data_IF_070446256590
#
_entry.id   IF_070446256590
#
_cell.length_a   1.000
_cell.length_b   1.000
_cell.length_c   1.000
_cell.angle_alpha   90.00
_cell.angle_beta   90.00
_cell.angle_gamma   90.00
#
_symmetry.space_group_name_H-M   'P 1'
#
loop_
_entity.id
_entity.type
_entity.pdbx_description
1 polymer ?
#
# COMPACT_ATOMS: atom_id res chain seq x y z
N UNK A 1 -14.35 30.33 18.35
CA UNK A 1 -14.37 28.96 18.89
C UNK A 1 -13.40 27.70 18.50
N UNK A 2 -13.15 26.98 19.29
CA UNK A 2 -11.73 25.86 19.35
C UNK A 2 -12.41 24.80 18.42
N UNK A 3 -10.74 25.00 17.64
CA UNK A 3 -10.89 23.64 16.37
C UNK A 3 -11.20 22.19 17.12
N UNK A 4 -11.66 21.76 16.36
CA UNK A 4 -12.09 20.15 16.53
C UNK A 4 -10.93 19.08 17.40
N UNK A 5 -10.94 19.01 18.44
CA UNK A 5 -10.12 18.37 18.52
C UNK A 5 -10.51 16.92 18.28
N UNK A 6 -8.92 16.30 18.47
CA UNK A 6 -9.19 14.63 17.71
C UNK A 6 -9.88 14.00 18.93
N UNK A 7 -10.85 13.08 18.47
CA UNK A 7 -11.63 12.22 19.55
C UNK A 7 -10.32 11.54 20.10
N UNK A 8 -10.85 10.88 21.74
CA UNK A 8 -10.11 10.25 22.06
C UNK A 8 -9.90 8.54 21.48
N UNK A 9 -9.07 8.54 20.90
CA UNK A 9 -9.29 7.18 19.69
C UNK A 9 -7.54 6.78 19.37
N UNK A 10 -7.15 5.38 19.04
CA UNK A 10 -6.06 5.27 19.12
C UNK A 10 -5.63 6.02 17.01
N UNK A 11 -4.45 6.57 16.92
CA UNK A 11 -4.11 7.64 15.36
C UNK A 11 -2.97 6.06 14.88
N UNK A 12 -3.53 5.61 13.70
CA UNK A 12 -2.30 4.77 12.85
C UNK A 12 -1.75 6.18 12.36
N UNK A 13 -1.04 6.48 12.73
CA UNK A 13 0.09 7.67 11.68
C UNK A 13 1.02 6.87 10.54
N UNK A 14 1.21 6.91 9.41
CA UNK A 14 1.38 6.52 8.33
C UNK A 14 2.19 7.18 7.64
N UNK A 15 3.50 7.55 7.56
CA UNK A 15 4.33 8.04 6.67
C UNK A 15 4.25 8.27 5.25
N UNK A 16 3.69 7.08 4.76
CA UNK A 16 3.03 6.47 3.14
C UNK A 16 1.88 5.41 3.51
N UNK A 17 0.51 5.33 2.77
CA UNK A 17 -0.26 3.93 3.00
C UNK A 17 -0.03 3.59 1.73
N UNK A 18 0.84 2.84 2.70
CA UNK A 18 1.72 1.80 1.76
C UNK A 18 0.30 -0.13 1.78
N UNK A 19 1.17 -0.76 0.44
CA UNK A 19 0.43 -2.01 1.54
C UNK A 19 0.14 -2.61 2.34
N UNK A 20 1.79 -2.74 2.86
CA UNK A 20 1.55 -2.98 4.67
C UNK A 20 1.05 -1.86 5.48
N UNK A 21 0.74 -0.61 5.28
CA UNK A 21 0.18 -0.33 5.95
C UNK A 21 -1.15 0.18 5.67
N UNK A 22 -1.58 -0.49 4.72
CA UNK A 22 -3.16 -1.39 4.72
C UNK A 22 -3.33 -2.29 5.17
N UNK A 23 -2.51 -3.66 5.65
CA UNK A 23 -2.38 -4.62 6.33
C UNK A 23 -2.53 -4.23 7.62
N UNK A 24 -2.14 -3.25 8.27
CA UNK A 24 -1.85 -2.66 9.64
C UNK A 24 -3.26 -2.01 9.88
N UNK A 25 -3.72 -1.10 9.12
CA UNK A 25 -5.17 -1.09 9.53
C UNK A 25 -6.24 -1.75 9.33
N UNK A 26 -6.36 -2.56 8.16
CA UNK A 26 -6.98 -3.46 8.38
C UNK A 26 -7.15 -4.77 9.69
N UNK A 27 -6.01 -4.89 9.85
CA UNK A 27 -5.89 -5.31 11.34
C UNK A 27 -6.13 -5.03 12.77
N UNK A 28 -6.43 -3.62 12.75
CA UNK A 28 -7.16 -2.58 13.57
C UNK A 28 -8.43 -2.45 13.49
N UNK A 29 -8.94 -2.83 11.93
CA UNK A 29 -10.84 -2.45 11.93
C UNK A 29 -11.26 -3.52 12.32
N UNK A 30 -10.29 -4.81 12.12
CA UNK A 30 -10.91 -6.35 12.32
C UNK A 30 -11.09 -6.21 13.34
N UNK A 31 -10.35 -5.74 14.59
CA UNK A 31 -10.53 -6.25 15.82
C UNK A 31 -11.76 -4.88 16.44
N UNK A 32 -12.56 -4.40 16.16
CA UNK A 32 -13.39 -3.79 16.38
C UNK A 32 -12.25 -2.23 16.95
N UNK A 33 -11.28 -1.96 17.21
CA UNK A 33 -11.16 -0.64 17.70
C UNK A 33 -11.34 0.62 16.99
N UNK A 34 -11.64 1.49 17.61
CA UNK A 34 -11.84 2.00 17.48
C UNK A 34 -11.16 3.48 16.72
N UNK A 35 -10.37 3.43 15.61
CA UNK A 35 -9.03 4.02 15.51
C UNK A 35 -8.79 4.86 14.22
N UNK A 36 -8.10 6.26 13.74
CA UNK A 36 -8.23 6.94 12.51
C UNK A 36 -6.76 6.30 11.83
N UNK A 37 -6.92 6.14 10.83
CA UNK A 37 -5.56 5.71 9.91
C UNK A 37 -5.46 7.32 9.47
N UNK A 38 -3.56 7.93 9.24
CA UNK A 38 -3.93 9.47 8.98
C UNK A 38 -2.25 9.43 8.15
N UNK A 39 -2.03 9.47 6.43
CA UNK A 39 -0.89 9.18 5.78
C UNK A 39 -0.56 10.93 5.72
N UNK A 40 0.57 10.84 6.49
CA UNK A 40 1.68 12.32 5.95
C UNK A 40 2.10 12.67 5.11
N UNK A 41 2.02 11.55 3.90
CA UNK A 41 2.41 12.02 2.39
C UNK A 41 1.36 12.68 1.83
N UNK A 42 1.53 13.61 0.77
CA UNK A 42 0.79 14.03 -0.54
C UNK A 42 0.19 12.98 -1.23
N UNK A 43 -0.93 12.04 -0.64
CA UNK A 43 -1.77 11.76 -1.50
C UNK A 43 -3.51 12.21 -1.30
N UNK A 44 -3.94 12.96 -2.26
CA UNK A 44 -5.15 13.28 -2.25
C UNK A 44 -6.27 12.34 -2.60
N UNK A 45 -5.91 11.05 -3.12
CA UNK A 45 -6.42 10.35 -3.77
C UNK A 45 -6.17 8.44 -2.04
N UNK A 46 -6.71 9.15 -1.19
CA UNK A 46 -6.05 7.42 -0.31
C UNK A 46 -7.67 6.94 -0.22
N UNK A 47 -7.71 6.00 0.30
CA UNK A 47 -8.94 5.38 0.62
C UNK A 47 -10.11 6.00 1.41
N UNK A 48 -11.61 5.69 1.47
CA UNK A 48 -12.27 6.42 2.43
C UNK A 48 -11.68 6.48 3.79
N UNK A 49 -11.55 5.39 4.49
CA UNK A 49 -11.56 5.26 5.83
C UNK A 49 -10.21 6.02 6.24
N UNK A 50 -9.24 6.84 5.11
CA UNK A 50 -8.00 6.78 5.44
C UNK A 50 -7.61 8.55 5.32
N UNK A 51 -7.30 9.06 5.83
CA UNK A 51 -6.95 10.71 5.87
C UNK A 51 -5.92 11.32 5.66
N UNK A 52 -5.67 12.21 4.72
CA UNK A 52 -4.19 12.43 4.33
C UNK A 52 -4.08 13.77 5.98
N UNK A 53 -3.18 14.31 5.79
CA UNK A 53 -2.36 14.89 7.25
C UNK A 53 -3.53 16.28 6.72
N UNK A 54 -3.61 16.49 5.81
CA UNK A 54 -4.20 17.71 5.05
C UNK A 54 -5.29 18.18 5.08
N UNK A 55 -6.37 16.77 5.45
CA UNK A 55 -7.76 16.60 5.75
C UNK A 55 -7.55 16.84 7.39
N UNK A 56 -7.19 17.07 8.26
CA UNK A 56 -6.75 16.92 9.16
C UNK A 56 -6.37 18.37 9.82
N UNK A 57 -5.42 18.95 8.52
CA UNK A 57 -5.54 21.08 8.83
C UNK A 57 -6.66 21.26 8.34
N UNK A 58 -7.63 20.98 7.60
CA UNK A 58 -8.63 21.67 7.60
C UNK A 58 -10.10 21.73 8.66
N UNK A 59 -10.28 23.12 9.18
CA UNK A 59 -10.66 23.27 10.30
C UNK A 59 -12.67 22.91 10.15
N UNK A 60 -13.23 22.11 8.79
CA UNK A 60 -14.08 22.24 8.12
C UNK A 60 -14.65 20.39 8.59
N UNK A 61 -12.84 20.09 8.63
CA UNK A 61 -13.27 18.13 7.91
C UNK A 61 -13.70 17.45 9.14
N UNK A 62 -15.12 17.08 9.03
CA UNK A 62 -15.60 16.20 9.91
C UNK A 62 -15.29 14.81 8.95
N UNK A 63 -14.75 14.21 10.19
CA UNK A 63 -14.15 12.65 10.26
C UNK A 63 -15.38 11.52 9.79
N UNK A 64 -16.69 12.08 9.80
CA UNK A 64 -18.17 11.58 9.30
C UNK A 64 -18.66 11.51 8.09
N UNK A 65 -18.42 12.41 7.33
CA UNK A 65 -18.81 13.01 6.00
C UNK A 65 -18.50 11.83 4.83
N UNK A 66 -19.44 11.08 4.94
CA UNK A 66 -19.06 10.16 3.82
C UNK A 66 -19.43 10.37 2.55
N UNK A 67 -20.05 11.74 2.45
CA UNK A 67 -20.98 12.49 1.10
C UNK A 67 -20.10 13.40 0.61
N UNK A 68 -19.24 13.50 0.75
CA UNK A 68 -18.10 14.84 0.30
C UNK A 68 -18.26 14.72 -0.64
N UNK A 69 -17.99 14.06 -1.86
CA UNK A 69 -18.58 14.11 -3.31
C UNK A 69 -17.53 13.22 -3.92
N UNK A 70 -17.47 13.13 -5.04
CA UNK A 70 -16.13 12.21 -6.00
C UNK A 70 -15.55 12.68 -6.73
N UNK A 71 -14.74 11.94 -7.19
CA UNK A 71 -13.45 12.03 -8.46
C UNK A 71 -13.87 12.82 -9.22
N UNK A 72 -13.21 14.07 -10.04
CA UNK A 72 -13.94 14.42 -10.97
C UNK A 72 -13.81 13.96 -12.55
N UNK A 73 -14.73 13.31 -13.11
CA UNK A 73 -14.59 13.27 -14.58
C UNK A 73 -13.92 14.06 -15.63
N UNK A 74 -12.64 13.93 -16.30
CA UNK A 74 -12.48 14.83 -17.22
C UNK A 74 -13.08 15.86 -17.72
N UNK A 75 -14.60 15.73 -18.42
CA UNK A 75 -15.89 16.96 -18.58
C UNK A 75 -16.55 17.62 -17.40
N UNK A 76 -16.03 16.70 -16.56
CA UNK A 76 -16.93 18.03 -14.93
C UNK A 76 -15.81 19.24 -14.38
N UNK A 77 -14.75 19.35 -15.07
CA UNK A 77 -13.70 20.28 -14.83
C UNK A 77 -14.14 21.49 -15.05
N UNK A 78 -14.55 22.75 -14.39
CA UNK A 78 -15.06 23.58 -14.65
C UNK A 78 -14.12 24.22 -15.87
N UNK A 79 -14.57 25.07 -16.79
CA UNK A 79 -14.17 25.43 -17.81
C UNK A 79 -15.05 27.00 -18.43
N UNK A 80 -14.43 28.08 -18.82
CA UNK A 80 -15.30 29.10 -19.63
C UNK A 80 -15.85 28.73 -20.59
N UNK A 81 -17.39 29.48 -20.95
CA UNK A 81 -18.66 28.83 -21.47
C UNK A 81 -17.74 28.38 -23.13
N UNK A 82 -17.31 29.15 -23.78
CA UNK A 82 -16.41 29.09 -24.49
C UNK A 82 -14.85 28.24 -24.75
N UNK A 83 -15.05 27.52 -24.28
CA UNK A 83 -13.46 26.30 -23.98
C UNK A 83 -14.35 25.51 -24.12
N UNK A 84 -13.46 24.17 -24.72
CA UNK A 84 -13.91 23.01 -24.97
C UNK A 84 -13.29 21.78 -24.36
N UNK A 85 -13.84 20.70 -23.93
CA UNK A 85 -12.49 19.92 -23.12
C UNK A 85 -12.44 18.75 -24.35
N UNK A 86 -11.63 17.57 -24.83
CA UNK A 86 -11.11 16.95 -25.00
C UNK A 86 -10.33 15.52 -24.28
N UNK A 87 -11.15 14.35 -24.13
CA UNK A 87 -10.53 13.21 -23.16
C UNK A 87 -9.85 13.11 -23.73
N UNK A 88 -8.48 12.78 -25.14
CA UNK A 88 -7.24 13.01 -25.66
C UNK A 88 -7.48 11.23 -25.01
N UNK A 89 -6.21 10.67 -24.47
CA UNK A 89 -5.47 9.24 -24.33
C UNK A 89 -6.22 8.65 -22.35
N UNK A 90 -5.39 7.86 -22.24
CA UNK A 90 -5.73 7.35 -21.43
C UNK A 90 -4.81 7.88 -20.20
N UNK A 91 -3.80 8.93 -20.30
CA UNK A 91 -2.97 9.60 -19.61
C UNK A 91 -3.31 10.51 -19.77
N UNK A 92 -3.83 11.70 -20.48
CA UNK A 92 -4.28 13.05 -20.40
C UNK A 92 -5.19 13.43 -21.33
N UNK A 93 -5.93 14.53 -21.38
CA UNK A 93 -6.85 15.33 -21.78
C UNK A 93 -6.69 16.95 -22.72
N UNK A 94 -7.58 17.65 -23.31
CA UNK A 94 -7.16 19.00 -23.48
C UNK A 94 -7.91 19.84 -23.37
N UNK A 95 -8.12 21.01 -22.72
CA UNK A 95 -8.59 21.88 -22.96
C UNK A 95 -8.47 23.21 -23.59
N UNK A 96 -8.93 23.54 -24.79
CA UNK A 96 -8.98 24.51 -25.61
C UNK A 96 -9.90 25.30 -25.97
N UNK A 97 -9.64 26.69 -26.45
CA UNK A 97 -10.67 27.57 -27.27
C UNK A 97 -10.15 27.76 -28.24
N UNK A 98 -11.28 28.18 -29.23
CA UNK A 98 -10.98 27.99 -30.57
C UNK A 98 -10.08 27.49 -31.30
N UNK A 99 -9.65 26.44 -30.71
CA UNK A 99 -8.53 25.55 -31.32
C UNK A 99 -6.93 25.86 -30.51
N UNK A 100 -6.67 26.52 -29.79
CA UNK A 100 -5.84 27.23 -29.04
C UNK A 100 -5.57 26.12 -27.83
N UNK A 101 -4.80 24.89 -27.71
CA UNK A 101 -4.30 24.32 -26.19
C UNK A 101 -4.61 25.81 -24.91
N UNK A 102 -5.16 25.17 -24.06
CA UNK A 102 -5.28 26.38 -23.07
C UNK A 102 -5.05 25.69 -21.45
N UNK A 103 -5.14 24.60 -21.69
CA UNK A 103 -4.49 23.55 -20.50
C UNK A 103 -4.78 22.10 -20.94
N UNK A 104 -4.26 21.51 -19.45
CA UNK A 104 -3.88 20.01 -19.69
C UNK A 104 -4.34 19.12 -19.12
N UNK A 105 -5.27 18.29 -19.00
CA UNK A 105 -5.66 17.59 -17.77
C UNK A 105 -4.87 16.51 -17.32
N UNK A 106 -4.50 15.72 -16.18
CA UNK A 106 -3.94 14.73 -15.87
C UNK A 106 -4.09 13.66 -15.56
N UNK A 107 -4.88 12.39 -15.79
CA UNK A 107 -5.62 11.17 -15.45
C UNK A 107 -4.77 10.81 -14.12
N UNK A 108 -5.83 10.60 -13.01
CA UNK A 108 -5.72 9.47 -12.27
C UNK A 108 -4.96 8.32 -12.95
N UNK A 109 -3.79 7.55 -12.67
CA UNK A 109 -2.88 6.34 -12.90
C UNK A 109 -3.74 5.21 -11.88
N UNK A 110 -3.95 4.02 -12.69
CA UNK A 110 -4.12 3.06 -11.79
C UNK A 110 -5.40 2.66 -10.98
N UNK A 111 -6.34 3.79 -11.47
CA UNK A 111 -7.98 3.76 -10.88
C UNK A 111 -9.02 4.03 -12.33
N UNK A 112 -10.08 4.25 -12.26
CA UNK A 112 -11.03 4.39 -13.26
C UNK A 112 -10.66 5.18 -14.77
N UNK A 113 -10.58 4.71 -15.27
CA UNK A 113 -10.15 5.68 -16.67
C UNK A 113 -10.75 7.22 -16.51
N UNK A 114 -9.91 8.74 -17.13
CA UNK A 114 -10.08 9.56 -17.60
C UNK A 114 -10.91 10.37 -15.74
N UNK A 115 -10.55 9.84 -14.71
CA UNK A 115 -10.68 10.63 -13.44
C UNK A 115 -9.61 11.71 -13.40
N UNK A 116 -9.91 13.17 -13.19
CA UNK A 116 -8.67 13.85 -12.89
C UNK A 116 -8.07 14.06 -11.64
N UNK A 117 -6.75 13.90 -11.82
CA UNK A 117 -5.82 14.63 -10.68
C UNK A 117 -5.36 15.44 -10.68
N UNK A 118 -4.84 16.22 -11.71
CA UNK A 118 -4.18 17.52 -11.82
C UNK A 118 -5.35 18.28 -13.40
N UNK A 119 -4.83 20.01 -13.01
CA UNK A 119 -4.83 20.54 -14.55
C UNK A 119 -4.12 21.69 -14.53
N UNK A 120 -3.31 21.26 -15.86
CA UNK A 120 -1.88 22.31 -15.97
C UNK A 120 -3.13 23.57 -16.53
N UNK A 121 -2.60 24.86 -16.48
CA UNK A 121 -2.93 25.75 -17.14
C UNK A 121 -1.90 26.67 -17.51
N UNK A 122 -2.08 26.86 -19.15
CA UNK A 122 -0.98 27.62 -19.65
C UNK A 122 -1.48 29.23 -19.97
N UNK A 123 0.02 29.82 -20.05
CA UNK A 123 -0.32 31.04 -20.60
C UNK A 123 -0.23 31.04 -22.29
N UNK A 124 -0.51 32.27 -22.97
CA UNK A 124 -0.46 32.31 -24.40
C UNK A 124 0.65 31.59 -25.16
N UNK A 125 1.55 31.36 -24.46
CA UNK A 125 2.83 30.83 -25.02
C UNK A 125 2.93 29.58 -24.93
N UNK A 126 1.82 28.99 -24.53
CA UNK A 126 1.79 27.55 -24.27
C UNK A 126 2.81 26.94 -22.70
N UNK A 127 3.15 27.87 -21.93
CA UNK A 127 3.79 27.86 -20.67
C UNK A 127 2.89 27.18 -19.51
N UNK A 128 3.31 26.00 -19.07
CA UNK A 128 2.81 25.97 -17.40
C UNK A 128 2.66 27.30 -16.44
N UNK A 129 1.44 27.39 -16.11
CA UNK A 129 1.17 29.03 -15.04
C UNK A 129 1.04 28.53 -13.78
N UNK A 130 -0.02 27.90 -13.65
CA UNK A 130 -0.60 26.90 -12.50
C UNK A 130 -1.00 25.58 -12.64
N UNK A 131 -0.34 24.91 -11.78
CA UNK A 131 -1.67 23.09 -11.66
C UNK A 131 -2.41 23.26 -10.65
N UNK A 132 -3.35 23.34 -10.90
CA UNK A 132 -4.81 22.68 -10.12
C UNK A 132 -4.95 20.97 -9.57
N UNK A 133 -4.35 20.64 -8.79
CA UNK A 133 -4.83 19.36 -7.90
C UNK A 133 -6.08 19.17 -7.11
N UNK A 134 -6.33 17.75 -7.82
CA UNK A 134 -8.13 17.71 -7.99
C UNK A 134 -7.86 16.39 -6.52
N UNK A 135 -8.54 16.22 -5.63
CA UNK A 135 -8.72 15.47 -4.38
C UNK A 135 -9.81 14.35 -4.98
N UNK A 136 -9.98 13.02 -4.13
CA UNK A 136 -10.96 12.11 -4.15
C UNK A 136 -12.71 12.87 -3.85
N UNK A 137 -12.75 13.94 -3.45
CA UNK A 137 -14.31 14.69 -3.32
C UNK A 137 -14.17 15.16 -4.50
N UNK A 138 -13.41 15.51 -5.62
CA UNK A 138 -13.71 16.39 -6.67
C UNK A 138 -13.47 17.88 -6.76
N UNK A 139 -12.96 17.63 -5.44
CA UNK A 139 -12.57 19.78 -5.01
C UNK A 139 -10.86 19.58 -5.24
N UNK A 140 -10.70 21.17 -6.14
CA UNK A 140 -9.41 21.78 -6.14
C UNK A 140 -9.10 21.96 -4.71
N UNK A 141 -7.78 21.39 -4.59
CA UNK A 141 -7.47 21.17 -3.27
C UNK A 141 -6.30 21.77 -2.74
N UNK A 142 -5.27 21.94 -4.30
CA UNK A 142 -4.08 22.65 -4.11
C UNK A 142 -4.02 23.37 -5.60
N UNK A 143 -2.99 24.35 -5.59
CA UNK A 143 -2.57 24.88 -6.53
C UNK A 143 -1.30 25.17 -6.13
N UNK A 144 -0.42 24.92 -7.39
CA UNK A 144 1.24 24.94 -7.46
C UNK A 144 1.35 26.26 -9.08
N UNK A 145 2.17 27.34 -8.42
CA UNK A 145 2.49 28.15 -9.29
C UNK A 145 3.73 27.90 -9.88
N UNK A 146 3.95 28.44 -10.78
CA UNK A 146 5.08 28.11 -11.42
C UNK A 146 5.97 29.58 -11.98
N UNK A 147 7.21 29.60 -12.64
CA UNK A 147 7.66 30.67 -12.98
C UNK A 147 8.25 30.72 -14.37
N UNK A 148 8.64 31.50 -15.06
CA UNK A 148 8.74 31.73 -16.57
C UNK A 148 9.80 30.67 -16.91
N UNK A 149 10.08 30.14 -16.43
CA UNK A 149 11.41 29.13 -16.96
C UNK A 149 10.46 27.30 -16.45
N UNK A 150 9.55 27.84 -15.89
CA UNK A 150 8.58 26.30 -15.90
C UNK A 150 9.48 25.23 -14.40
N UNK A 151 9.92 25.87 -13.66
CA UNK A 151 9.84 25.95 -12.10
C UNK A 151 8.85 26.19 -11.04
N UNK A 152 8.63 25.21 -10.24
CA UNK A 152 7.66 25.43 -8.90
C UNK A 152 8.18 26.24 -8.25
N UNK A 153 7.24 27.36 -7.70
CA UNK A 153 7.12 27.81 -6.80
C UNK A 153 7.18 28.06 -6.01
N UNK A 154 6.07 27.64 -5.35
CA UNK A 154 4.88 27.94 -4.26
C UNK A 154 3.77 26.32 -4.67
N UNK A 155 3.43 26.06 -3.88
CA UNK A 155 2.05 25.17 -3.72
C UNK A 155 0.82 26.09 -2.30
N UNK A 156 0.07 26.33 -2.71
CA UNK A 156 -0.96 26.55 -2.15
C UNK A 156 -2.27 25.62 -1.36
N UNK A 157 -2.38 25.22 -0.52
CA UNK A 157 -3.86 24.02 -0.17
C UNK A 157 -4.66 25.28 0.55
N UNK A 158 -5.83 24.09 -0.04
CA UNK A 158 -7.98 25.17 0.16
C UNK A 158 -8.15 24.39 1.17
N UNK A 159 -8.97 25.54 1.86
CA UNK A 159 -10.30 24.19 3.13
C UNK A 159 -11.22 24.01 2.00
N UNK A 160 -12.42 22.65 2.35
CA UNK A 160 -13.58 22.70 1.17
C UNK A 160 -14.37 24.24 0.90
N UNK A 161 -13.87 25.00 1.71
CA UNK A 161 -14.77 26.29 1.70
C UNK A 161 -13.83 27.09 0.51
N UNK A 162 -12.68 26.56 -0.03
CA UNK A 162 -12.24 27.42 -1.26
C UNK A 162 -11.04 28.21 -0.63
N UNK A 163 -10.65 28.41 0.62
CA UNK A 163 -9.84 29.56 1.50
C UNK A 163 -8.55 28.85 1.51
N UNK A 164 -7.55 29.88 1.50
CA UNK A 164 -5.53 29.17 1.94
C UNK A 164 -5.76 28.60 3.04
N UNK A 165 -5.18 27.81 3.55
CA UNK A 165 -5.11 27.08 4.55
C UNK A 165 -3.54 26.76 5.07
N UNK A 166 -2.77 26.07 3.92
CA UNK A 166 -1.73 26.46 3.91
C UNK A 166 -0.78 26.94 2.43
N UNK A 167 0.30 27.69 2.43
CA UNK A 167 1.26 28.43 1.64
C UNK A 167 2.62 27.65 1.67
N UNK A 168 2.97 26.72 1.01
CA UNK A 168 4.50 26.49 1.16
C UNK A 168 5.31 26.92 0.27
N UNK A 169 6.73 27.82 0.04
CA UNK A 169 7.42 28.00 -0.80
C UNK A 169 8.23 26.72 -1.28
N UNK A 170 8.51 26.23 -2.58
CA UNK A 170 8.96 25.20 -2.98
C UNK A 170 10.33 25.37 -3.09
N UNK A 171 10.76 26.58 -3.41
CA UNK A 171 12.25 26.57 -3.35
C UNK A 171 12.85 26.62 -1.92
N UNK A 172 12.40 26.90 -0.52
CA UNK A 172 12.76 27.46 0.62
C UNK A 172 12.58 25.94 1.23
N UNK A 173 11.20 25.76 1.41
CA UNK A 173 10.38 24.89 2.34
C UNK A 173 9.71 25.42 3.57
N UNK A 174 9.85 27.10 3.47
CA UNK A 174 9.36 27.63 4.37
C UNK A 174 7.54 27.53 4.26
N UNK A 175 6.85 27.58 5.53
CA UNK A 175 5.51 27.54 5.12
C UNK A 175 4.87 27.98 5.90
N UNK A 176 3.56 28.69 5.63
CA UNK A 176 2.83 29.80 5.60
C UNK A 176 1.54 28.97 5.99
N UNK A 177 0.97 28.98 7.61
CA UNK A 177 -0.06 28.49 7.93
C UNK A 177 -1.22 29.41 7.82
N UNK A 178 -2.41 29.56 7.60
CA UNK A 178 -3.14 30.47 8.12
C UNK A 178 -4.11 29.73 9.10
N UNK A 179 -4.54 30.65 10.33
CA UNK A 179 -4.85 30.34 11.28
C UNK A 179 -6.15 31.87 11.88
N UNK A 180 -7.13 31.33 12.81
CA UNK A 180 -8.05 32.50 13.19
C UNK A 180 -7.16 34.11 13.89
N UNK A 181 -7.03 34.86 13.34
CA UNK A 181 -6.49 36.02 14.15
C UNK A 181 -5.17 36.20 13.15
N UNK A 182 -4.21 35.75 11.94
CA UNK A 182 -3.70 35.99 11.41
C UNK A 182 -2.59 34.70 10.58
N UNK A 183 -1.19 34.80 10.78
CA UNK A 183 -0.52 33.21 9.95
C UNK A 183 0.43 32.81 11.16
N UNK A 184 0.91 31.76 10.96
CA UNK A 184 2.15 31.08 11.38
C UNK A 184 3.18 30.53 10.39
N UNK A 185 4.56 31.02 10.47
CA UNK A 185 5.44 30.43 9.53
C UNK A 185 6.26 29.15 10.68
N UNK A 186 6.50 28.50 9.57
CA UNK A 186 7.56 27.23 9.59
C UNK A 186 8.28 27.06 8.74
N UNK A 187 9.64 27.09 9.30
CA UNK A 187 10.83 26.12 8.34
C UNK A 187 10.46 25.22 7.73
N UNK A 188 9.78 24.07 8.53
CA UNK A 188 9.71 22.75 8.43
C UNK A 188 8.37 21.88 8.68
N UNK A 189 8.21 21.50 7.31
CA UNK A 189 6.97 20.49 7.87
C UNK A 189 6.82 19.39 9.04
N UNK A 190 7.95 19.35 9.77
CA UNK A 190 7.73 18.52 10.83
C UNK A 190 7.38 19.72 11.81
N UNK A 191 7.88 20.69 11.94
CA UNK A 191 7.47 21.54 13.38
C UNK A 191 6.10 22.36 12.64
N UNK A 192 5.55 22.13 11.54
CA UNK A 192 4.26 22.42 11.32
C UNK A 192 3.49 21.26 12.18
N UNK A 193 3.71 20.17 11.73
CA UNK A 193 2.94 19.21 12.04
C UNK A 193 3.02 18.68 13.69
N UNK A 194 4.05 19.09 14.34
CA UNK A 194 4.31 18.95 15.70
C UNK A 194 2.85 19.82 16.00
N UNK A 195 3.38 21.20 15.57
CA UNK A 195 2.92 22.61 16.08
C UNK A 195 0.81 21.85 15.99
N UNK A 196 0.56 21.62 15.28
CA UNK A 196 -0.64 21.58 15.13
C UNK A 196 -1.38 20.13 15.22
N UNK A 197 -0.71 18.96 15.39
CA UNK A 197 -0.93 18.20 16.01
C UNK A 197 -1.41 18.34 17.52
N UNK A 198 -0.24 18.96 17.88
CA UNK A 198 0.02 19.50 20.18
C UNK A 198 -1.60 20.47 20.18
N UNK A 199 -1.49 21.01 18.92
CA UNK A 199 -2.98 21.92 19.24
C UNK A 199 -4.53 21.30 19.11
N UNK A 200 -4.50 20.36 18.13
CA UNK A 200 -5.49 19.34 17.95
C UNK A 200 -5.88 18.17 19.02
N UNK A 201 -5.20 17.79 20.45
CA UNK A 201 -4.74 17.54 21.30
C UNK A 201 -4.15 15.70 20.75
N UNK A 202 -3.59 15.78 19.74
CA UNK A 202 -2.68 14.62 19.06
C UNK A 202 -1.87 13.67 20.59
N UNK A 203 -1.85 14.63 21.09
CA UNK A 203 -0.42 14.41 22.72
C UNK A 203 -1.28 13.31 23.80
N UNK A 204 -2.64 13.19 23.77
CA UNK A 204 -3.53 12.90 24.39
C UNK A 204 -3.35 11.24 24.13
N UNK A 205 -3.71 11.07 22.88
CA UNK A 205 -3.72 9.44 21.98
C UNK A 205 -2.80 8.46 22.09
N UNK A 206 -3.16 7.97 22.01
CA UNK A 206 -1.68 6.56 21.47
C UNK A 206 -1.32 6.50 20.35
N UNK A 207 -0.28 6.98 19.90
CA UNK A 207 0.31 7.05 17.97
C UNK A 207 0.59 6.00 17.79
N UNK A 208 0.27 4.70 17.11
CA UNK A 208 1.30 3.88 16.16
C UNK A 208 1.35 4.07 15.02
N UNK A 209 2.57 3.74 14.52
CA UNK A 209 3.29 4.62 13.47
C UNK A 209 4.46 3.60 12.58
N UNK A 210 4.42 3.18 11.52
CA UNK A 210 5.50 2.64 10.89
C UNK A 210 6.71 2.65 10.20
N UNK A 211 6.81 3.68 10.43
CA UNK A 211 8.26 4.65 10.08
C UNK A 211 9.01 5.20 11.07
N UNK A 212 10.49 4.43 11.21
CA UNK A 212 11.36 5.69 12.05
C UNK A 212 11.61 6.92 11.10
N UNK A 213 10.88 7.89 10.27
CA UNK A 213 10.82 9.08 9.60
C UNK A 213 10.26 9.91 10.08
N UNK A 214 9.16 10.50 9.53
CA UNK A 214 8.40 12.38 10.07
C UNK A 214 7.20 11.47 11.40
N UNK A 215 6.83 10.04 11.08
CA UNK A 215 5.89 9.78 12.46
C UNK A 215 6.75 9.54 13.55
N UNK A 216 7.27 9.01 13.84
CA UNK A 216 8.58 8.99 14.39
C UNK A 216 9.08 10.07 15.13
N UNK A 217 9.34 11.14 14.43
CA UNK A 217 10.10 12.34 15.08
C UNK A 217 8.62 13.48 16.13
N UNK A 218 7.44 13.05 15.09
CA UNK A 218 6.39 13.49 15.73
C UNK A 218 5.93 13.22 17.15
N UNK A 219 6.12 11.62 17.29
CA UNK A 219 5.71 11.20 18.43
C UNK A 219 6.95 11.39 19.42
N UNK A 220 8.04 11.61 19.00
CA UNK A 220 9.33 11.68 20.02
C UNK A 220 8.56 13.70 20.45
N UNK A 221 8.47 14.08 19.54
CA UNK A 221 8.51 15.59 20.12
C UNK A 221 7.21 16.18 20.76
N UNK A 222 5.76 15.33 20.39
CA UNK A 222 4.78 15.66 21.10
C UNK A 222 5.38 15.83 22.93
N UNK A 223 4.37 16.74 23.27
CA UNK A 223 4.46 16.62 24.69
C UNK A 223 3.93 15.82 25.22
N UNK A 224 4.06 15.12 26.37
CA UNK A 224 3.51 13.71 27.29
C UNK A 224 4.47 13.23 28.38
N UNK A 225 4.45 12.67 29.77
CA UNK A 225 4.99 12.13 30.07
C UNK A 225 5.06 10.68 30.16
N UNK A 226 3.60 9.80 29.50
CA UNK A 226 3.61 8.42 29.49
C UNK A 226 3.85 8.15 28.12
N UNK A 227 4.64 7.08 28.71
CA UNK A 227 5.38 6.04 27.09
C UNK A 227 4.26 4.78 26.67
N UNK A 228 4.02 5.11 25.78
CA UNK A 228 2.56 4.72 24.96
C UNK A 228 1.81 4.28 23.96
N UNK A 229 3.01 5.28 22.84
CA UNK A 229 2.96 4.98 21.89
C UNK A 229 4.34 3.44 21.22
N UNK A 230 3.07 3.21 19.58
CA UNK A 230 4.53 1.55 19.39
C UNK A 230 4.34 1.68 17.61
N UNK A 231 5.75 1.67 17.47
CA UNK A 231 6.46 1.20 16.08
C UNK A 231 5.88 0.03 16.00
N UNK A 232 5.28 -0.16 14.77
CA UNK A 232 5.08 -0.90 13.76
C UNK A 232 6.24 -1.14 12.89
N UNK A 233 7.40 -1.86 13.21
CA UNK A 233 8.81 -2.33 12.03
C UNK A 233 8.09 -3.01 10.73
N UNK A 234 8.01 -2.42 9.43
CA UNK A 234 7.95 -2.81 8.47
C UNK A 234 9.01 -3.41 7.51
N UNK A 235 10.09 -2.20 7.68
CA UNK A 235 10.73 -2.25 6.83
C UNK A 235 11.54 -3.76 6.78
N UNK A 236 12.81 -3.99 6.15
CA UNK A 236 14.06 -4.80 6.16
C UNK A 236 14.81 -4.11 6.94
N UNK A 237 16.13 -4.90 7.59
CA UNK A 237 17.08 -4.57 7.96
C UNK A 237 18.49 -4.68 8.09
N UNK A 238 19.26 -3.88 8.08
CA UNK A 238 20.83 -3.95 7.03
C UNK A 238 21.54 -4.76 8.04
N UNK A 239 22.39 -3.95 8.04
CA UNK A 239 23.62 -4.90 8.84
C UNK A 239 23.88 -4.19 10.15
N UNK A 240 22.88 -3.11 10.52
CA UNK A 240 23.28 -3.00 12.09
C UNK A 240 21.78 -2.00 11.90
N UNK A 241 21.41 -1.97 13.26
CA UNK A 241 20.06 -1.85 13.89
C UNK A 241 20.00 0.44 13.59
N UNK A 242 18.93 0.73 13.21
CA UNK A 242 18.32 2.26 12.96
C UNK A 242 18.93 2.73 14.15
N UNK A 243 19.77 3.94 13.98
CA UNK A 243 19.97 4.88 15.03
C UNK A 243 18.32 5.03 16.10
N UNK A 244 17.42 5.76 15.78
CA UNK A 244 16.24 5.96 15.76
C UNK A 244 15.73 4.67 16.59
N UNK A 245 15.75 3.52 15.55
CA UNK A 245 15.23 2.28 16.82
C UNK A 245 16.18 2.07 17.65
N UNK A 246 17.39 2.05 18.22
CA UNK A 246 18.46 2.19 19.08
C UNK A 246 17.70 3.09 20.05
N UNK A 247 17.48 4.07 20.48
CA UNK A 247 17.16 4.88 20.88
C UNK A 247 15.52 4.60 21.66
N UNK A 248 14.75 4.11 20.78
CA UNK A 248 13.51 3.57 21.90
C UNK A 248 13.83 2.55 22.46
N UNK A 249 14.65 1.43 21.92
CA UNK A 249 15.08 -0.13 22.61
C UNK A 249 16.36 1.00 23.95
N UNK A 250 16.77 1.52 24.02
CA UNK A 250 17.89 2.16 24.90
C UNK A 250 16.41 2.85 25.97
N UNK A 251 15.49 2.58 25.63
CA UNK A 251 14.12 3.65 25.91
C UNK A 251 14.63 5.40 26.38
N UNK A 252 15.50 5.90 25.29
CA UNK A 252 15.94 7.12 25.23
C UNK A 252 14.59 8.43 23.90
N UNK A 253 13.39 7.49 24.13
CA UNK A 253 12.74 7.97 22.86
C UNK A 253 11.73 8.24 24.10
N UNK A 254 10.99 9.65 23.68
CA UNK A 254 9.97 10.38 24.47
C UNK A 254 8.56 9.65 24.56
N UNK A 255 8.13 9.37 23.26
CA UNK A 255 6.73 8.37 23.63
C UNK A 255 6.45 6.96 23.73
N UNK A 256 7.33 6.48 22.40
CA UNK A 256 7.64 5.21 22.28
C UNK A 256 7.58 4.26 22.97
N UNK A 257 7.20 3.41 23.66
CA UNK A 257 7.00 2.31 24.62
C UNK A 257 7.55 1.37 24.01
N UNK A 258 7.68 0.21 23.29
CA UNK A 258 7.95 -0.79 22.35
C UNK A 258 7.75 -1.23 20.59
N UNK A 259 8.58 -2.00 20.18
CA UNK A 259 8.85 -2.07 18.75
C UNK A 259 7.91 -3.57 18.49
N UNK A 260 6.89 -3.24 17.42
CA UNK A 260 6.07 -4.51 17.15
C UNK A 260 6.77 -4.89 15.51
N UNK A 261 7.26 -5.68 15.45
CA UNK A 261 8.24 -6.26 13.89
C UNK A 261 7.18 -7.02 13.54
N UNK A 262 6.70 -6.92 11.90
CA UNK A 262 5.80 -7.53 11.12
C UNK A 262 6.10 -8.42 10.20
N UNK A 263 7.79 -8.71 10.26
CA UNK A 263 8.27 -9.29 8.97
C UNK A 263 9.21 -10.21 10.09
N UNK A 264 9.15 -11.46 9.55
CA UNK A 264 9.84 -12.65 10.56
C UNK A 264 11.34 -12.37 10.22
N UNK A 265 11.92 -12.23 8.91
CA UNK A 265 13.20 -11.83 8.58
C UNK A 265 13.94 -10.49 9.44
N UNK A 266 13.44 -9.78 9.49
CA UNK A 266 13.76 -8.26 10.11
C UNK A 266 13.67 -8.58 11.60
N UNK A 267 12.35 -8.93 11.99
CA UNK A 267 12.61 -9.59 13.53
C UNK A 267 13.83 -10.53 14.22
N UNK A 268 14.36 -11.49 13.31
CA UNK A 268 15.27 -12.63 13.81
C UNK A 268 16.57 -11.61 13.53
N UNK A 269 16.68 -10.72 12.08
CA UNK A 269 17.62 -10.03 12.24
C UNK A 269 18.22 -9.05 13.22
N UNK A 270 17.13 -8.35 13.80
CA UNK A 270 17.59 -7.22 14.76
C UNK A 270 18.16 -7.56 16.13
N UNK A 271 17.29 -9.33 16.70
CA UNK A 271 17.81 -10.34 17.35
C UNK A 271 19.63 -10.82 17.45
N UNK A 272 19.54 -10.97 16.31
CA UNK A 272 21.19 -11.18 15.95
C UNK A 272 21.98 -9.92 16.04
N UNK A 273 21.32 -8.57 15.82
CA UNK A 273 22.54 -7.26 16.31
C UNK A 273 22.25 -6.75 17.79
N UNK A 274 21.56 -7.81 18.64
CA UNK A 274 21.36 -6.91 19.86
C UNK A 274 20.08 -6.75 20.70
N UNK A 275 19.12 -6.36 19.97
CA UNK A 275 18.03 -5.56 20.19
C UNK A 275 17.22 -6.39 21.46
N UNK A 276 17.20 -5.45 22.62
CA UNK A 276 16.71 -6.11 24.04
C UNK A 276 15.22 -6.85 23.52
N UNK A 277 14.78 -7.91 23.77
CA UNK A 277 13.39 -8.70 23.89
C UNK A 277 12.40 -8.07 24.53
N UNK A 278 12.87 -7.14 25.62
CA UNK A 278 11.69 -6.62 26.08
C UNK A 278 10.90 -5.59 25.60
N UNK A 279 11.89 -5.14 24.65
CA UNK A 279 11.40 -4.15 24.07
C UNK A 279 10.65 -4.41 22.89
N UNK A 280 11.42 -5.45 21.96
CA UNK A 280 10.96 -6.17 20.62
C UNK A 280 10.28 -7.02 20.65
N UNK A 281 8.94 -7.19 19.88
CA UNK A 281 7.96 -7.83 19.92
C UNK A 281 7.68 -8.60 18.50
N UNK A 282 7.22 -9.70 18.02
CA UNK A 282 6.87 -10.32 16.62
C UNK A 282 5.11 -10.18 16.73
N UNK A 283 4.10 -9.42 15.91
CA UNK A 283 3.06 -9.45 15.77
C UNK A 283 2.43 -8.88 14.14
N UNK A 284 2.25 -10.30 13.39
CA UNK A 284 2.13 -9.66 12.35
C UNK A 284 0.71 -9.04 11.96
N UNK A 285 0.09 -9.27 10.75
CA UNK A 285 -0.98 -9.00 10.28
C UNK A 285 -2.39 -9.91 10.26
N UNK A 286 -3.61 -9.31 10.37
CA UNK A 286 -4.93 -10.10 10.19
C UNK A 286 -5.34 -10.38 9.25
N UNK A 287 -4.54 -11.88 8.43
CA UNK A 287 -4.84 -11.75 6.66
C UNK A 287 -6.58 -12.02 6.69
N UNK A 288 -6.87 -11.85 5.76
CA UNK A 288 -8.10 -12.08 5.56
C UNK A 288 -8.75 -12.74 4.11
N UNK A 289 -8.36 -14.28 4.73
CA UNK A 289 -8.24 -15.47 3.35
C UNK A 289 -10.06 -15.38 2.94
N UNK A 290 -9.91 -15.77 1.75
CA UNK A 290 -10.91 -15.66 0.69
C UNK A 290 -11.17 -16.52 1.21
N UNK A 291 -10.68 -17.88 1.10
CA UNK A 291 -11.32 -19.26 1.33
C UNK A 291 -10.61 -19.95 2.13
N UNK A 292 -10.93 -21.53 2.02
CA UNK A 292 -10.73 -22.59 2.73
C UNK A 292 -10.40 -23.28 1.64
N UNK A 293 -9.01 -23.70 1.79
CA UNK A 293 -8.37 -25.00 0.99
C UNK A 293 -9.70 -25.76 0.71
N UNK A 294 -9.84 -26.59 -0.20
CA UNK A 294 -10.81 -27.59 -0.69
C UNK A 294 -10.08 -28.66 -0.98
N UNK A 295 -8.74 -29.27 -1.07
CA UNK A 295 -7.60 -29.93 -1.26
C UNK A 295 -8.00 -30.94 -2.62
N UNK A 296 -8.33 -29.80 -3.70
CA UNK A 296 -8.55 -30.45 -4.69
C UNK A 296 -7.27 -30.36 -5.62
N UNK A 297 -7.33 -31.34 -6.75
CA UNK A 297 -6.22 -31.19 -7.41
C UNK A 297 -6.22 -30.30 -8.40
N UNK A 298 -6.38 -29.23 -7.89
CA UNK A 298 -6.52 -27.76 -9.50
C UNK A 298 -5.56 -27.16 -8.55
N UNK A 299 -4.42 -26.64 -9.83
CA UNK A 299 -3.05 -25.82 -9.38
C UNK A 299 -2.94 -24.70 -10.61
N UNK A 300 -2.65 -23.83 -10.18
CA UNK A 300 -2.44 -22.51 -10.56
C UNK A 300 -0.58 -22.07 -10.65
N UNK A 301 -0.71 -21.37 -11.87
CA UNK A 301 0.92 -20.92 -12.48
C UNK A 301 0.44 -18.94 -13.28
N UNK A 302 0.92 -18.12 -12.44
CA UNK A 302 0.65 -17.09 -13.22
C UNK A 302 2.14 -16.69 -14.02
N UNK A 303 2.25 -16.20 -15.12
CA UNK A 303 3.45 -16.01 -15.78
C UNK A 303 3.49 -14.69 -16.74
N UNK A 304 4.33 -14.10 -17.21
CA UNK A 304 4.28 -13.46 -18.23
C UNK A 304 5.86 -13.52 -19.15
N UNK A 305 5.98 -15.01 -19.00
CA UNK A 305 7.35 -15.39 -19.61
C UNK A 305 7.34 -16.90 -19.65
N UNK A 306 7.92 -16.88 -21.08
CA UNK A 306 7.97 -18.26 -21.63
C UNK A 306 8.54 -19.44 -20.84
N UNK A 307 9.42 -18.53 -19.89
CA UNK A 307 10.10 -19.84 -19.05
C UNK A 307 9.22 -20.19 -17.93
N UNK A 308 8.79 -21.15 -17.66
CA UNK A 308 8.49 -21.62 -16.42
C UNK A 308 9.39 -23.17 -15.91
N UNK A 309 10.18 -22.70 -14.66
CA UNK A 309 11.25 -23.42 -14.65
C UNK A 309 10.38 -25.36 -14.28
N UNK A 310 10.86 -25.92 -14.65
CA UNK A 310 10.17 -27.12 -14.59
C UNK A 310 9.12 -27.85 -14.80
N UNK A 311 8.19 -26.48 -15.76
CA UNK A 311 6.31 -26.84 -15.98
C UNK A 311 6.12 -27.97 -16.50
N UNK A 312 7.00 -28.70 -17.74
CA UNK A 312 6.65 -29.76 -18.65
C UNK A 312 6.60 -31.15 -17.58
N UNK A 313 8.13 -31.07 -17.08
CA UNK A 313 8.13 -32.58 -16.13
C UNK A 313 7.55 -32.33 -14.90
N UNK A 314 6.56 -31.04 -14.29
CA UNK A 314 5.76 -30.97 -12.85
C UNK A 314 4.40 -31.62 -13.86
N UNK A 315 3.92 -31.22 -14.91
CA UNK A 315 2.84 -31.56 -15.82
C UNK A 315 2.67 -33.13 -15.86
N UNK A 316 4.15 -34.07 -16.36
CA UNK A 316 4.21 -35.19 -16.67
C UNK A 316 4.32 -36.07 -15.17
N UNK A 317 4.49 -35.63 -14.27
CA UNK A 317 5.22 -36.08 -12.98
C UNK A 317 3.46 -35.99 -12.18
N UNK A 318 2.41 -35.33 -12.44
CA UNK A 318 1.63 -34.87 -11.50
C UNK A 318 0.33 -35.08 -12.39
N UNK A 319 -0.07 -36.34 -13.50
CA UNK A 319 -0.79 -36.26 -14.27
C UNK A 319 -2.55 -36.38 -13.67
N UNK A 320 -2.61 -36.21 -12.21
CA UNK A 320 -3.57 -36.41 -11.44
C UNK A 320 -4.18 -35.07 -11.25
N UNK A 321 -3.29 -34.02 -11.40
CA UNK A 321 -3.51 -32.81 -11.20
C UNK A 321 -3.64 -31.91 -12.23
N UNK A 322 -4.49 -30.51 -12.30
CA UNK A 322 -4.81 -30.05 -13.16
C UNK A 322 -4.50 -28.66 -13.40
N UNK A 323 -3.71 -28.35 -14.09
CA UNK A 323 -2.70 -27.05 -14.12
C UNK A 323 -3.33 -25.92 -15.13
N UNK A 324 -3.81 -25.03 -14.35
CA UNK A 324 -4.29 -23.54 -15.05
C UNK A 324 -2.93 -22.72 -15.19
N UNK A 325 -2.69 -22.32 -16.30
CA UNK A 325 -1.60 -21.54 -16.60
C UNK A 325 -2.17 -19.94 -17.02
N UNK A 326 -2.26 -19.21 -16.59
CA UNK A 326 -2.33 -17.91 -16.92
C UNK A 326 -1.50 -16.67 -17.10
N UNK A 327 -1.24 -16.02 -18.34
CA UNK A 327 -0.70 -15.00 -18.55
C UNK A 327 -1.63 -13.77 -19.06
N UNK A 328 -1.34 -12.85 -18.59
CA UNK A 328 -1.49 -10.99 -19.29
C UNK A 328 -1.61 -10.63 -20.39
N UNK A 329 -0.35 -11.76 -21.08
CA UNK A 329 0.29 -11.15 -22.22
C UNK A 329 -0.17 -12.55 -23.24
N UNK A 330 -0.35 -12.41 -24.35
CA UNK A 330 -0.29 -13.39 -25.48
C UNK A 330 0.58 -14.20 -25.15
N UNK A 331 0.82 -15.64 -25.57
CA UNK A 331 1.57 -16.61 -24.87
C UNK A 331 2.42 -17.23 -26.27
N UNK A 332 3.97 -17.33 -26.19
CA UNK A 332 4.73 -17.77 -27.20
C UNK A 332 4.06 -19.10 -27.44
N UNK A 333 4.49 -19.71 -29.01
CA UNK A 333 3.94 -20.94 -29.49
C UNK A 333 4.67 -22.17 -28.30
N UNK A 334 6.05 -21.69 -27.56
CA UNK A 334 6.62 -22.99 -26.79
C UNK A 334 5.53 -22.97 -26.02
N UNK A 335 5.00 -21.91 -25.18
CA UNK A 335 4.06 -22.34 -24.12
C UNK A 335 2.85 -22.62 -24.36
N UNK A 336 2.04 -22.71 -25.60
CA UNK A 336 1.24 -23.27 -26.19
C UNK A 336 1.40 -24.71 -26.12
N UNK A 337 2.33 -24.83 -26.88
CA UNK A 337 2.94 -26.51 -26.88
C UNK A 337 2.56 -27.42 -25.50
N UNK A 338 2.12 -26.85 -24.40
CA UNK A 338 1.78 -27.21 -23.21
C UNK A 338 0.23 -27.68 -23.17
N UNK A 339 -0.75 -27.24 -24.12
CA UNK A 339 -2.24 -27.51 -24.28
C UNK A 339 -1.76 -28.90 -25.06
N UNK A 340 -0.66 -29.74 -25.60
CA UNK A 340 -1.12 -31.15 -25.82
C UNK A 340 -1.34 -32.23 -24.63
N UNK A 341 -0.95 -31.22 -23.53
CA UNK A 341 -1.41 -32.41 -21.84
C UNK A 341 -2.46 -32.20 -22.11
N UNK A 342 -3.57 -33.17 -21.23
CA UNK A 342 -4.77 -33.19 -21.41
C UNK A 342 -5.33 -32.76 -19.53
N UNK A 343 -3.91 -32.61 -18.88
CA UNK A 343 -3.98 -32.38 -17.33
C UNK A 343 -3.80 -31.06 -17.65
N UNK A 344 -3.67 -29.70 -18.53
CA UNK A 344 -3.32 -28.82 -18.81
C UNK A 344 -4.55 -27.58 -18.90
N UNK A 345 -4.40 -26.58 -18.83
CA UNK A 345 -5.37 -25.30 -19.68
C UNK A 345 -4.86 -24.02 -19.54
N UNK A 346 -4.60 -23.25 -20.56
CA UNK A 346 -3.62 -22.11 -20.84
C UNK A 346 -5.00 -21.14 -21.29
N UNK A 347 -4.13 -19.88 -20.40
CA UNK A 347 -5.23 -18.55 -20.01
C UNK A 347 -4.52 -17.45 -21.05
N UNK A 348 -4.12 -17.36 -22.12
CA UNK A 348 -3.22 -16.34 -22.91
C UNK A 348 -4.02 -15.04 -22.67
N UNK A 349 -3.55 -13.82 -22.18
CA UNK A 349 -3.98 -12.62 -21.93
C UNK A 349 -5.53 -12.43 -21.03
N UNK A 350 -5.71 -13.36 -19.94
CA UNK A 350 -6.10 -13.61 -18.69
C UNK A 350 -6.70 -12.06 -17.91
N UNK A 351 -7.74 -11.65 -18.34
CA UNK A 351 -8.22 -10.40 -17.47
C UNK A 351 -8.70 -10.62 -16.40
N UNK A 352 -8.77 -9.69 -15.30
CA UNK A 352 -9.10 -9.74 -13.87
C UNK A 352 -9.71 -10.65 -13.71
N UNK A 353 -11.03 -10.54 -13.70
CA UNK A 353 -12.19 -11.53 -13.83
C UNK A 353 -11.64 -12.90 -13.74
N UNK A 354 -10.85 -13.36 -15.01
CA UNK A 354 -10.53 -14.52 -15.08
C UNK A 354 -9.33 -15.09 -13.90
N UNK A 355 -8.53 -14.08 -13.62
CA UNK A 355 -7.56 -14.36 -12.68
C UNK A 355 -8.13 -14.42 -11.52
N UNK A 356 -9.04 -13.80 -10.75
CA UNK A 356 -9.81 -13.82 -9.82
C UNK A 356 -10.77 -15.50 -9.47
N UNK A 357 -11.34 -15.63 -10.29
CA UNK A 357 -11.88 -17.09 -10.94
C UNK A 357 -10.69 -18.05 -10.44
N UNK A 358 -9.87 -17.86 -11.14
CA UNK A 358 -8.94 -19.22 -10.92
C UNK A 358 -8.09 -18.71 -9.65
N UNK A 359 -7.94 -17.76 -8.72
CA UNK A 359 -7.44 -17.72 -7.58
C UNK A 359 -8.66 -18.84 -6.66
N UNK A 360 -9.75 -18.33 -6.73
CA UNK A 360 -10.61 -19.21 -6.33
C UNK A 360 -11.29 -20.70 -6.81
N UNK A 361 -10.74 -20.98 -7.50
CA UNK A 361 -10.89 -22.46 -8.15
C UNK A 361 -9.22 -23.10 -7.59
N UNK A 362 -8.66 -22.66 -7.78
CA UNK A 362 -7.25 -23.79 -7.17
C UNK A 362 -7.23 -24.07 -5.82
N UNK A 363 -6.55 -25.10 -5.36
CA UNK A 363 -5.66 -24.99 -4.05
C UNK A 363 -4.57 -25.32 -3.86
N UNK A 364 -3.86 -25.12 -5.26
CA UNK A 364 -1.94 -25.48 -5.06
C UNK A 364 -1.86 -24.51 -5.94
N UNK A 365 -0.55 -23.28 -5.70
CA UNK A 365 0.30 -22.86 -6.54
C UNK A 365 1.32 -22.94 -6.74
N UNK A 366 1.95 -23.15 -7.94
CA UNK A 366 3.51 -22.75 -8.13
C UNK A 366 4.23 -21.58 -8.66
N UNK A 367 4.77 -20.92 -7.75
CA UNK A 367 6.18 -19.52 -8.01
C UNK A 367 7.26 -20.43 -8.51
N UNK A 368 6.70 -20.74 -9.85
CA UNK A 368 8.07 -21.34 -10.49
C UNK A 368 8.11 -20.52 -12.23
N UNK A 369 7.65 -19.44 -12.36
CA UNK A 369 7.67 -18.52 -13.25
C UNK A 369 8.87 -17.64 -13.21
N UNK A 370 9.68 -17.63 -14.57
CA UNK A 370 10.95 -16.66 -14.35
C UNK A 370 10.02 -15.49 -14.61
N UNK A 371 11.22 -14.13 -14.41
CA UNK A 371 11.08 -12.99 -14.44
C UNK A 371 10.27 -12.15 -13.28
N UNK A 372 9.56 -10.79 -13.43
CA UNK A 372 9.02 -10.19 -12.73
C UNK A 372 7.44 -10.45 -11.97
N UNK A 373 7.19 -10.86 -11.04
CA UNK A 373 5.71 -11.44 -10.31
C UNK A 373 4.78 -10.41 -10.72
N UNK A 374 3.71 -10.92 -11.28
CA UNK A 374 3.00 -10.42 -11.87
C UNK A 374 1.44 -9.96 -11.06
N UNK A 375 0.33 -9.22 -10.57
CA UNK A 375 -0.60 -9.19 -9.96
C UNK A 375 -0.61 -9.57 -8.35
N UNK A 376 0.82 -9.38 -8.00
CA UNK A 376 0.74 -9.94 -6.95
C UNK A 376 0.37 -11.71 -6.27
N UNK A 377 1.02 -12.51 -7.50
CA UNK A 377 0.12 -13.54 -7.51
C UNK A 377 0.59 -14.80 -6.57
N UNK A 378 1.62 -14.43 -5.50
CA UNK A 378 1.95 -14.90 -4.51
C UNK A 378 1.34 -14.79 -3.36
N UNK A 379 1.29 -13.44 -2.92
CA UNK A 379 0.16 -12.94 -2.22
C UNK A 379 -1.05 -13.02 -2.31
N UNK A 380 -1.70 -13.00 -3.52
CA UNK A 380 -2.78 -13.27 -3.92
C UNK A 380 -3.51 -15.21 -3.69
N UNK A 381 -2.63 -15.88 -4.00
CA UNK A 381 -2.58 -17.19 -4.05
C UNK A 381 -2.62 -17.50 -2.31
N UNK A 382 -1.36 -16.47 -1.20
CA UNK A 382 -1.46 -16.99 -0.10
C UNK A 382 -3.30 -16.78 0.72
N UNK A 383 -3.40 -15.30 0.35
CA UNK A 383 -5.23 -15.37 0.38
C UNK A 383 -5.88 -15.90 0.28
N UNK A 384 -6.20 -16.76 -1.40
CA UNK A 384 -6.67 -18.09 -1.14
C UNK A 384 -6.53 -18.81 -0.65
N UNK A 385 -5.57 -18.90 0.45
CA UNK A 385 -5.34 -20.26 0.88
C UNK A 385 -5.30 -21.42 0.15
N UNK A 386 -4.28 -21.17 -1.30
CA UNK A 386 -3.30 -21.98 -1.55
C UNK A 386 -2.28 -22.59 -1.01
N UNK A 387 -2.01 -23.67 -1.18
CA UNK A 387 0.07 -24.52 -0.79
C UNK A 387 0.79 -23.92 -1.81
N UNK A 388 1.42 -23.32 -1.49
CA UNK A 388 2.64 -22.41 -2.23
C UNK A 388 4.06 -23.54 -2.00
N UNK A 389 4.17 -23.67 -3.82
CA UNK A 389 5.72 -24.39 -3.97
C UNK A 389 6.52 -23.44 -4.50
N UNK A 390 7.88 -22.93 -4.58
CA UNK A 390 8.31 -22.29 -5.03
C UNK A 390 9.69 -22.74 -5.58
N UNK A 391 10.39 -22.36 -7.15
CA UNK A 391 12.10 -22.69 -6.78
C UNK A 391 13.33 -21.32 -5.83
N UNK A 392 14.36 -21.90 -5.46
CA UNK A 392 14.81 -20.77 -5.08
C UNK A 392 14.87 -19.47 -6.05
N UNK A 393 15.20 -19.66 -7.26
CA UNK A 393 15.77 -19.33 -8.81
C UNK A 393 14.86 -18.34 -9.09
N UNK A 394 13.53 -18.66 -8.40
CA UNK A 394 12.46 -18.15 -9.53
C UNK A 394 11.58 -17.77 -8.18
N UNK A 395 11.54 -18.24 -7.24
CA UNK A 395 10.87 -17.28 -6.15
C UNK A 395 10.86 -16.18 -5.57
N UNK A 396 9.54 -15.49 -6.38
CA UNK A 396 9.44 -13.96 -6.14
C UNK A 396 9.15 -13.17 -4.75
N UNK A 397 8.07 -14.17 -3.50
CA UNK A 397 7.92 -13.52 -2.40
C UNK A 397 7.76 -14.47 -1.54
N UNK A 398 9.03 -14.85 -0.82
CA UNK A 398 9.36 -15.77 0.37
C UNK A 398 8.73 -14.91 1.85
N UNK A 399 8.44 -14.13 2.00
CA UNK A 399 7.52 -13.84 2.88
C UNK A 399 5.91 -14.90 3.26
N UNK A 400 5.70 -15.59 2.02
CA UNK A 400 4.47 -15.89 2.21
C UNK A 400 4.50 -17.30 1.70
N UNK A 401 5.78 -17.37 1.57
CA UNK A 401 6.17 -19.18 1.43
C UNK A 401 6.98 -19.65 2.25
N UNK A 402 6.87 -21.14 3.03
CA UNK A 402 7.77 -21.72 3.65
C UNK A 402 9.10 -22.12 3.66
N UNK A 403 10.08 -22.13 4.13
CA UNK A 403 12.07 -22.52 3.69
C UNK A 403 11.33 -23.89 3.06
N UNK A 404 11.03 -24.61 4.16
CA UNK A 404 10.22 -26.16 3.47
C UNK A 404 10.16 -26.82 2.28
N UNK A 405 9.30 -25.51 1.72
CA UNK A 405 8.31 -25.73 0.57
C UNK A 405 8.99 -24.11 -1.11
N UNK A 406 10.30 -23.77 0.15
CA UNK A 406 10.87 -23.78 -1.10
C UNK A 406 12.53 -24.44 -1.69
N UNK A 407 12.28 -25.06 -2.94
CA UNK A 407 13.48 -25.73 -3.47
C UNK A 407 14.67 -25.30 -4.60
N UNK A 408 15.68 -25.68 -4.25
CA UNK A 408 16.78 -25.09 -5.26
C UNK A 408 16.44 -26.09 -6.40
N UNK A 409 16.56 -25.79 -7.60
CA UNK A 409 15.86 -26.24 -8.67
C UNK A 409 16.41 -27.68 -9.28
N UNK A 410 17.53 -28.19 -8.50
CA UNK A 410 18.14 -29.34 -8.99
C UNK A 410 17.66 -30.30 -7.84
N UNK A 411 16.83 -29.88 -6.52
CA UNK A 411 16.14 -30.58 -6.14
C UNK A 411 14.40 -31.38 -6.41
N UNK A 412 14.45 -31.07 -7.36
CA UNK A 412 13.01 -31.21 -8.41
C UNK A 412 11.89 -32.85 -7.55
N UNK A 413 12.89 -33.72 -7.97
CA UNK A 413 11.86 -34.78 -7.38
C UNK A 413 11.64 -34.95 -5.75
N UNK A 414 12.13 -34.31 -5.19
CA UNK A 414 11.99 -33.62 -3.76
C UNK A 414 10.68 -33.01 -3.75
N UNK A 415 10.69 -31.92 -4.44
CA UNK A 415 9.49 -31.18 -4.68
C UNK A 415 8.06 -32.09 -5.06
N UNK A 416 8.35 -32.88 -6.06
CA UNK A 416 7.33 -34.05 -6.85
C UNK A 416 6.66 -34.67 -5.53
N UNK A 417 7.68 -35.45 -4.75
CA UNK A 417 7.51 -36.08 -3.53
C UNK A 417 6.80 -35.33 -2.78
N UNK A 418 6.72 -33.97 -2.00
CA UNK A 418 6.31 -33.30 -1.54
C UNK A 418 5.47 -33.05 -1.45
N UNK A 419 4.64 -32.86 -2.90
CA UNK A 419 3.41 -32.29 -3.27
C UNK A 419 2.57 -33.71 -3.92
N UNK A 420 3.09 -34.83 -3.77
CA UNK A 420 2.31 -36.15 -3.72
C UNK A 420 1.55 -36.54 -2.56
N UNK A 421 2.64 -36.19 -1.58
CA UNK A 421 2.18 -36.19 -0.10
C UNK A 421 1.23 -35.88 0.56
N UNK A 422 1.15 -34.33 0.17
CA UNK A 422 0.30 -33.48 0.05
C UNK A 422 -1.39 -33.44 -0.28
N UNK A 423 -0.91 -33.78 -1.81
CA UNK A 423 -2.13 -34.65 -2.44
C UNK A 423 -3.03 -35.47 -1.63
N UNK A 424 -1.98 -36.44 -1.31
CA UNK A 424 -2.70 -37.59 -0.90
C UNK A 424 -3.12 -38.08 0.95
N UNK A 425 -2.56 -37.16 1.40
CA UNK A 425 -2.89 -36.76 2.84
C UNK A 425 -3.13 -35.46 3.02
N UNK A 426 -4.52 -34.83 3.21
CA UNK A 426 -5.29 -33.87 3.74
C UNK A 426 -4.71 -33.54 5.20
N UNK A 427 -3.76 -34.35 5.54
CA UNK A 427 -3.43 -33.85 7.18
C UNK A 427 -2.08 -32.91 6.63
N UNK A 428 -1.32 -33.75 6.05
CA UNK A 428 0.16 -33.24 5.45
C UNK A 428 -0.32 -31.78 5.04
N UNK A 429 -1.37 -31.89 3.95
CA UNK A 429 -1.62 -30.48 3.60
C UNK A 429 -2.22 -29.60 4.46
N UNK A 430 -3.09 -29.50 5.45
CA UNK A 430 -3.03 -28.85 6.56
C UNK A 430 -2.39 -28.02 7.39
N UNK A 431 -0.89 -29.33 7.35
CA UNK A 431 0.13 -28.76 8.25
C UNK A 431 0.70 -28.29 7.62
N UNK A 432 1.07 -27.97 6.51
CA UNK A 432 1.95 -27.24 5.61
C UNK A 432 1.17 -25.92 5.62
N UNK A 433 0.00 -25.96 4.94
CA UNK A 433 -1.18 -24.52 5.02
C UNK A 433 -0.31 -23.85 6.28
N UNK A 434 -0.84 -24.50 7.16
CA UNK A 434 -0.22 -23.84 9.05
C UNK A 434 0.84 -23.45 9.14
N UNK A 435 1.73 -24.30 8.90
CA UNK A 435 3.61 -23.37 8.64
C UNK A 435 3.18 -22.53 8.02
N UNK A 436 2.91 -22.52 6.85
CA UNK A 436 2.64 -21.47 5.23
C UNK A 436 2.33 -20.04 6.24
N UNK A 437 0.71 -19.88 7.11
CA UNK A 437 0.24 -19.02 7.48
C UNK A 437 1.47 -18.42 9.11
N UNK A 438 2.38 -19.47 9.25
CA UNK A 438 2.86 -19.03 10.62
C UNK A 438 3.90 -18.25 10.16
N UNK A 439 4.25 -19.10 9.03
CA UNK A 439 5.24 -18.18 8.41
C UNK A 439 5.81 -16.79 7.77
N UNK A 440 4.22 -16.46 7.01
CA UNK A 440 3.79 -14.86 7.16
C UNK A 440 3.53 -14.08 7.93
N UNK A 441 3.82 -14.91 9.47
CA UNK A 441 3.33 -14.23 10.54
C UNK A 441 1.51 -13.89 10.89
N UNK A 442 0.94 -14.67 10.22
CA UNK A 442 -0.70 -14.48 10.37
C UNK A 442 -1.02 -14.12 11.42
N UNK A 443 -1.66 -13.46 12.18
CA UNK A 443 -2.27 -12.99 13.72
C UNK A 443 -3.62 -13.44 13.89
N UNK A 444 -4.21 -13.30 14.74
CA UNK A 444 -5.52 -13.76 15.03
C UNK A 444 -6.20 -12.21 15.73
N UNK A 445 -7.15 -11.98 15.84
CA UNK A 445 -7.67 -10.91 16.49
C UNK A 445 -7.33 -10.98 17.72
N UNK A 446 -7.12 -11.50 18.56
CA UNK A 446 -7.41 -11.52 20.19
C UNK A 446 -5.57 -11.49 20.54
N UNK A 447 -5.14 -11.27 19.01
CA UNK A 447 -3.15 -11.00 19.28
C UNK A 447 -3.43 -9.33 19.53
N UNK A 448 -4.01 -8.42 18.68
CA UNK A 448 -4.71 -7.33 18.30
C UNK A 448 -5.50 -6.98 19.51
N UNK A 449 -6.19 -7.59 20.18
CA UNK A 449 -6.95 -7.12 21.44
C UNK A 449 -6.14 -6.96 22.45
N UNK A 450 -5.20 -7.67 22.46
CA UNK A 450 -4.48 -8.40 23.66
C UNK A 450 -3.44 -6.76 23.74
N UNK A 451 -2.85 -6.36 22.93
CA UNK A 451 -2.35 -5.01 22.08
C UNK A 451 -2.83 -3.93 22.76
N UNK A 452 -4.46 -3.42 21.96
CA UNK A 452 -4.78 -2.41 22.46
C UNK A 452 -5.05 -1.97 24.13
#
# INVERSE_FOLDING_TARGET
MEGFALPDKIILLFDYYSPESCLLHESFLQTGCDCIAVSLEENDFLPRNVFSVYDLLSRECKIEDENRGKPRFFNEIAVPDNWSIQAGDSISGKITCMQEEKGRIWYLQGGRKFLVEAVDWYDRKGNVRFRDHYNRYGENCARTVYNTKGQALCKTRFSESGKEMLTENIITGDMILYVDGGVKLFRSKLDLLVYWFGRRGLDRNRIIYNSLSTPFFISNRLEGTEKKDILFWQESVGTEIPGNMRMILNGASGRTERIMVQKRTAYEKLLELGADRKKLHKLGPIYRFQKKNGHEPEALICTNSERIEHCEELVRALPQVHFHIAAITTMSPRLMELENYENVTLYPGAEKEMQEALFQKCDYYFDINHGAEIISAVYQAFLHNQLIFAFQETAHNQEYVTEEQVYPVDAFERMVSDIREALEDGKAMRRRLEKQRKHAMAESRKAYTDLI
#
